data_IF_710210641098
#
_entry.id   IF_710210641098
#
_cell.length_a   1.000
_cell.length_b   1.000
_cell.length_c   1.000
_cell.angle_alpha   90.00
_cell.angle_beta   90.00
_cell.angle_gamma   90.00
#
_symmetry.space_group_name_H-M   'P 1'
#
loop_
_entity.id
_entity.type
_entity.pdbx_description
1 polymer ?
#
# COMPACT_ATOMS: atom_id res chain seq x y z
N UNK A 1 6.89 -14.13 22.18
CA UNK A 1 6.33 -15.18 22.14
C UNK A 1 5.87 -15.47 20.79
N UNK A 2 7.15 -16.71 20.23
CA UNK A 2 6.84 -17.22 18.70
C UNK A 2 5.18 -17.19 18.51
N UNK A 3 4.95 -16.82 17.12
CA UNK A 3 3.61 -16.74 17.01
C UNK A 3 3.87 -18.41 15.78
N UNK A 4 2.54 -19.54 16.66
CA UNK A 4 3.24 -20.55 16.02
C UNK A 4 2.65 -20.96 14.40
N UNK A 5 3.82 -21.66 13.91
CA UNK A 5 3.59 -21.92 12.44
C UNK A 5 1.99 -21.98 11.71
N UNK A 6 1.35 -22.47 12.39
CA UNK A 6 -0.27 -22.63 11.80
C UNK A 6 -1.04 -21.40 11.70
N UNK A 7 -0.72 -20.64 12.48
CA UNK A 7 -0.75 -19.10 12.53
C UNK A 7 -0.30 -18.29 11.56
N UNK A 8 0.68 -18.55 10.48
CA UNK A 8 1.20 -18.06 9.74
C UNK A 8 0.98 -17.97 8.53
N UNK A 9 0.08 -19.63 7.83
CA UNK A 9 -0.01 -20.45 6.93
C UNK A 9 -1.73 -20.30 6.96
N UNK A 10 -2.38 -19.97 8.12
CA UNK A 10 -3.95 -19.56 8.03
C UNK A 10 -3.97 -18.19 7.51
N UNK A 11 -3.02 -17.22 8.00
CA UNK A 11 -3.20 -15.65 7.76
C UNK A 11 -2.51 -15.75 6.07
N UNK A 12 -2.09 -16.29 6.06
CA UNK A 12 -1.18 -16.36 4.04
C UNK A 12 -2.28 -16.69 3.27
N UNK A 13 -3.35 -17.95 4.04
CA UNK A 13 -3.83 -18.49 3.09
C UNK A 13 -5.15 -17.70 2.81
N UNK A 14 -5.68 -16.60 3.74
CA UNK A 14 -6.86 -15.81 4.03
C UNK A 14 -6.24 -14.64 3.17
N UNK A 15 -5.02 -14.56 3.15
CA UNK A 15 -4.34 -13.14 2.30
C UNK A 15 -4.63 -13.94 0.46
N UNK A 16 -4.51 -14.70 0.33
CA UNK A 16 -4.53 -15.38 -0.95
C UNK A 16 -5.85 -15.65 -1.42
N UNK A 17 -6.31 -15.96 -0.68
CA UNK A 17 -8.35 -16.21 -1.11
C UNK A 17 -8.84 -14.86 -0.89
N UNK A 18 -8.30 -13.65 -0.54
CA UNK A 18 -9.04 -12.39 -0.29
C UNK A 18 -9.09 -11.79 -1.85
N UNK A 19 -9.57 -10.82 -1.90
CA UNK A 19 -9.55 -10.01 -3.52
C UNK A 19 -10.47 -8.59 -3.04
N UNK A 20 -10.22 -8.11 -1.45
CA UNK A 20 -11.04 -7.02 -0.75
C UNK A 20 -10.07 -7.17 0.38
N UNK A 21 -9.25 -5.88 0.77
CA UNK A 21 -8.84 -5.94 2.35
C UNK A 21 -8.88 -4.11 2.69
N UNK A 22 -9.25 -4.34 3.95
CA UNK A 22 -9.39 -2.42 4.77
C UNK A 22 -7.78 -2.34 4.69
N UNK A 23 -7.23 -0.92 4.69
CA UNK A 23 -6.27 -0.81 5.38
C UNK A 23 -6.14 0.29 6.26
N UNK A 24 -6.20 0.77 7.52
CA UNK A 24 -6.35 0.88 8.67
C UNK A 24 -4.59 1.56 9.23
N UNK A 25 -5.16 3.14 8.60
CA UNK A 25 -3.52 4.07 9.05
C UNK A 25 -4.25 3.99 10.96
N UNK A 26 -3.28 3.79 12.14
CA UNK A 26 -3.04 3.82 13.43
C UNK A 26 -2.46 5.49 13.16
N UNK A 27 -2.59 6.34 13.59
CA UNK A 27 -1.99 7.63 14.20
C UNK A 27 -1.05 6.88 15.62
N UNK A 28 0.06 7.76 15.18
CA UNK A 28 0.72 7.96 16.58
C UNK A 28 2.05 8.41 16.16
N UNK A 29 2.19 9.68 17.00
CA UNK A 29 3.91 10.56 16.89
C UNK A 29 4.81 9.91 16.35
N UNK A 30 5.08 9.02 16.95
CA UNK A 30 6.56 8.59 16.47
C UNK A 30 6.87 7.41 15.30
N UNK A 31 5.08 6.85 15.15
CA UNK A 31 5.30 6.07 13.67
C UNK A 31 4.20 5.61 12.99
N UNK A 32 4.40 5.41 11.55
CA UNK A 32 3.20 5.04 11.02
C UNK A 32 2.71 3.79 11.36
N UNK A 33 1.75 3.09 11.96
CA UNK A 33 1.05 1.54 12.32
C UNK A 33 -0.04 1.94 11.08
N UNK A 34 -0.34 0.72 10.66
CA UNK A 34 -1.01 0.33 10.18
C UNK A 34 -1.95 -1.05 10.56
N UNK A 35 -3.15 -1.20 10.21
CA UNK A 35 -4.31 -2.66 10.26
C UNK A 35 -4.21 -2.87 9.10
N UNK A 36 -4.49 -4.47 8.56
CA UNK A 36 -5.03 -4.56 7.42
C UNK A 36 -5.48 -5.96 7.88
N UNK A 37 -6.95 -6.20 7.29
CA UNK A 37 -7.80 -6.73 7.80
C UNK A 37 -8.64 -7.21 6.54
N UNK A 38 -9.28 -8.51 6.37
CA UNK A 38 -10.43 -8.49 5.20
C UNK A 38 -12.22 -8.01 5.91
N UNK A 39 -12.25 -6.99 5.56
CA UNK A 39 -14.03 -6.23 5.93
C UNK A 39 -14.65 -7.04 5.31
N UNK A 40 -15.77 -7.59 6.50
CA UNK A 40 -17.40 -7.70 6.38
C UNK A 40 -17.80 -7.28 4.60
N UNK A 41 -18.60 -8.48 3.88
CA UNK A 41 -19.02 -8.24 2.63
C UNK A 41 -19.90 -6.76 2.33
N UNK A 42 -19.19 -5.95 1.36
CA UNK A 42 -20.04 -4.84 0.95
C UNK A 42 -19.59 -3.74 2.42
N UNK A 43 -19.00 -3.99 2.96
CA UNK A 43 -18.71 -2.91 4.56
C UNK A 43 -17.45 -2.53 3.72
N UNK A 44 -16.97 -0.89 4.95
CA UNK A 44 -15.82 -0.35 5.08
C UNK A 44 -15.60 -0.65 6.42
N UNK A 45 -16.05 -1.35 7.24
CA UNK A 45 -15.74 -1.66 8.94
C UNK A 45 -14.51 -2.77 8.85
N UNK A 46 -13.77 -2.78 10.17
CA UNK A 46 -12.76 -3.51 10.50
C UNK A 46 -13.27 -4.83 10.50
N UNK A 47 -12.49 -5.82 10.06
CA UNK A 47 -12.76 -7.16 10.02
C UNK A 47 -11.79 -7.46 11.30
N UNK A 48 -11.60 -8.82 11.29
CA UNK A 48 -10.63 -9.53 12.16
C UNK A 48 -9.02 -9.08 11.46
N UNK A 49 -7.97 -8.40 12.18
CA UNK A 49 -6.56 -7.89 11.71
C UNK A 49 -5.98 -9.17 11.24
N UNK A 50 -5.65 -9.05 10.15
CA UNK A 50 -4.70 -9.98 9.32
C UNK A 50 -2.95 -10.08 9.19
N UNK A 51 -3.18 -8.32 9.79
CA UNK A 51 -1.36 -8.10 9.63
C UNK A 51 -1.22 -6.85 9.72
N UNK A 52 -0.05 -6.08 10.87
CA UNK A 52 0.07 -5.69 11.77
C UNK A 52 1.35 -5.05 10.80
N UNK A 53 1.35 -3.38 10.44
CA UNK A 53 2.49 -2.86 9.77
C UNK A 53 2.87 -1.49 10.95
N UNK A 54 4.48 -1.65 11.14
CA UNK A 54 5.32 -0.62 11.53
C UNK A 54 6.15 0.06 10.94
N UNK A 55 6.20 1.46 10.70
CA UNK A 55 6.95 2.50 10.31
C UNK A 55 7.43 3.02 11.06
N UNK A 56 8.85 3.39 11.54
CA UNK A 56 9.13 4.42 12.55
C UNK A 56 9.46 5.75 11.88
N UNK A 57 9.03 7.00 12.23
CA UNK A 57 8.84 8.14 10.82
C UNK A 57 10.07 8.61 11.15
N UNK A 58 11.06 8.09 12.10
CA UNK A 58 12.34 9.15 12.34
C UNK A 58 13.63 8.06 11.98
N UNK A 59 13.50 7.43 11.05
CA UNK A 59 14.23 6.28 10.29
C UNK A 59 14.00 6.02 8.98
N UNK A 60 15.26 6.80 8.34
CA UNK A 60 14.87 7.05 6.70
C UNK A 60 15.19 5.77 5.85
N UNK A 61 15.91 4.83 6.98
CA UNK A 61 16.17 2.91 6.29
C UNK A 61 15.59 2.65 6.74
N UNK A 62 14.50 2.31 7.59
CA UNK A 62 13.67 0.79 8.33
C UNK A 62 13.03 0.57 7.36
N UNK A 63 13.21 -0.98 7.15
CA UNK A 63 12.29 -2.00 6.98
C UNK A 63 10.56 -1.64 7.14
N UNK A 64 9.88 -1.92 6.38
CA UNK A 64 8.46 -1.79 6.36
C UNK A 64 8.45 -3.36 6.90
N UNK A 65 7.93 -3.89 7.74
CA UNK A 65 7.46 -5.15 8.36
C UNK A 65 5.97 -5.63 8.19
N UNK A 66 5.78 -6.63 7.90
CA UNK A 66 4.34 -6.80 7.74
C UNK A 66 4.18 -8.02 8.67
N UNK A 67 3.20 -7.83 9.99
CA UNK A 67 3.72 -9.15 11.22
C UNK A 67 2.36 -9.37 11.25
N UNK A 68 1.91 -10.45 12.03
CA UNK A 68 0.86 -11.06 12.55
C UNK A 68 0.49 -10.29 13.86
N UNK A 69 0.88 -9.88 14.49
CA UNK A 69 0.68 -9.20 15.90
C UNK A 69 1.36 -7.62 15.60
N UNK A 70 0.86 -6.66 16.96
CA UNK A 70 1.97 -5.50 16.97
C UNK A 70 2.79 -5.19 17.47
N UNK A 71 3.44 -6.55 18.01
CA UNK A 71 4.82 -6.55 18.84
C UNK A 71 5.63 -7.24 17.80
N UNK A 72 7.00 -6.73 18.73
CA UNK A 72 8.11 -6.71 17.53
C UNK A 72 8.34 -8.17 17.54
N UNK A 73 7.38 -9.33 16.71
CA UNK A 73 7.10 -10.86 16.68
C UNK A 73 8.28 -10.73 15.05
N UNK A 74 8.52 -12.18 14.30
CA UNK A 74 8.53 -12.32 13.44
C UNK A 74 7.79 -11.65 12.46
N UNK A 75 8.03 -11.09 11.37
CA UNK A 75 7.00 -10.99 9.96
C UNK A 75 7.51 -12.09 9.00
N UNK A 76 5.99 -11.86 8.66
CA UNK A 76 5.72 -12.79 7.22
C UNK A 76 6.08 -12.34 5.42
N UNK A 77 6.28 -10.95 5.64
CA UNK A 77 6.91 -10.16 4.26
C UNK A 77 7.54 -9.02 4.69
N UNK A 78 8.23 -8.45 3.69
CA UNK A 78 8.44 -6.65 4.33
C UNK A 78 9.42 -6.07 3.08
N UNK A 79 9.09 -4.80 3.16
CA UNK A 79 9.88 -4.00 2.25
C UNK A 79 11.02 -3.49 2.19
N UNK A 80 11.58 -3.90 1.69
CA UNK A 80 13.40 -3.65 2.50
C UNK A 80 14.03 -2.10 2.14
N UNK A 81 14.08 -1.49 3.13
CA UNK A 81 15.06 -0.46 2.48
C UNK A 81 16.19 -0.39 1.84
N UNK A 82 16.57 0.55 1.05
CA UNK A 82 17.45 0.90 0.12
C UNK A 82 18.34 1.74 0.93
N UNK A 83 19.63 1.67 0.90
CA UNK A 83 20.52 2.93 1.20
C UNK A 83 21.08 3.79 0.30
N UNK A 84 20.89 4.94 0.89
CA UNK A 84 20.78 6.23 0.20
C UNK A 84 21.26 6.99 -1.10
N UNK A 85 22.18 6.07 -1.62
CA UNK A 85 22.47 6.13 -3.14
C UNK A 85 21.19 5.63 -4.28
N UNK A 86 20.30 4.87 -3.95
CA UNK A 86 19.28 4.04 -4.31
C UNK A 86 18.08 4.80 -4.73
N UNK A 87 18.28 6.64 -5.23
CA UNK A 87 17.27 7.26 -5.27
C UNK A 87 16.67 7.19 -6.48
N UNK A 88 16.50 5.72 -6.45
CA UNK A 88 14.74 5.79 -8.41
C UNK A 88 13.61 5.28 -8.04
N UNK A 89 13.38 5.03 -6.51
CA UNK A 89 11.92 4.90 -6.31
C UNK A 89 11.63 3.29 -6.29
N UNK A 90 12.76 2.79 -6.12
CA UNK A 90 12.61 1.17 -6.42
C UNK A 90 12.88 0.55 -5.16
N UNK A 91 11.99 -0.19 -4.78
CA UNK A 91 11.76 -1.20 -3.32
C UNK A 91 11.33 -2.63 -3.33
N UNK A 92 12.66 -3.51 -3.11
CA UNK A 92 12.26 -4.60 -3.04
C UNK A 92 11.25 -5.42 -1.79
N UNK A 93 10.68 -6.44 -2.07
CA UNK A 93 9.60 -7.08 -1.12
C UNK A 93 10.31 -8.63 -1.21
N UNK A 94 10.12 -8.80 0.06
CA UNK A 94 10.99 -9.95 0.49
C UNK A 94 10.28 -10.91 1.28
N UNK A 95 10.28 -12.05 1.25
CA UNK A 95 9.30 -13.12 1.28
C UNK A 95 9.92 -13.46 3.45
N UNK A 96 9.30 -14.20 3.69
CA UNK A 96 9.77 -14.99 4.98
C UNK A 96 11.11 -15.29 4.86
N UNK A 97 11.62 -15.94 4.28
CA UNK A 97 12.77 -16.70 4.15
C UNK A 97 14.20 -15.39 3.14
N UNK A 98 13.55 -14.14 3.78
CA UNK A 98 14.28 -13.11 2.65
C UNK A 98 14.81 -13.00 1.42
N UNK A 99 14.02 -14.63 0.87
CA UNK A 99 13.77 -14.14 -0.71
C UNK A 99 12.99 -13.05 -1.30
N UNK A 100 13.54 -12.24 -2.79
CA UNK A 100 12.57 -11.54 -3.55
C UNK A 100 11.37 -12.27 -3.77
N UNK A 101 10.44 -11.62 -3.59
CA UNK A 101 8.90 -12.25 -4.33
C UNK A 101 8.62 -10.75 -4.96
N UNK A 102 9.10 -9.77 -5.00
CA UNK A 102 8.74 -8.82 -6.41
C UNK A 102 9.63 -7.32 -5.92
N UNK A 103 9.14 -6.44 -6.75
CA UNK A 103 9.68 -5.09 -7.01
C UNK A 103 8.15 -4.05 -7.08
N UNK A 104 8.47 -3.29 -6.14
CA UNK A 104 7.62 -1.54 -6.33
C UNK A 104 8.87 -0.97 -6.73
N UNK A 105 8.01 -0.10 -7.84
CA UNK A 105 8.99 1.26 -8.36
C UNK A 105 8.34 2.21 -8.57
N UNK A 106 8.40 3.28 -7.93
CA UNK A 106 7.72 4.87 -8.26
C UNK A 106 8.11 5.22 -9.46
N UNK A 107 7.78 5.16 -10.50
CA UNK A 107 8.33 6.29 -12.09
C UNK A 107 7.69 7.44 -11.61
N UNK A 108 8.94 8.18 -11.83
CA UNK A 108 8.84 9.81 -11.98
C UNK A 108 8.90 10.00 -13.15
N UNK A 109 7.28 10.49 -13.40
CA UNK A 109 6.78 10.97 -15.02
C UNK A 109 7.57 12.81 -14.58
N UNK A 110 7.37 13.24 -15.85
CA UNK A 110 8.20 15.16 -16.40
C UNK A 110 6.79 15.54 -15.45
N UNK A 111 5.78 15.24 -15.11
CA UNK A 111 4.72 15.62 -14.95
C UNK A 111 4.78 15.37 -13.04
N UNK A 112 5.08 16.41 -12.46
CA UNK A 112 4.99 16.80 -11.29
C UNK A 112 3.69 16.36 -10.29
N UNK A 113 2.25 16.26 -11.14
CA UNK A 113 1.68 16.17 -10.89
C UNK A 113 0.58 14.38 -10.66
N UNK A 114 1.39 13.78 -10.98
CA UNK A 114 0.76 12.13 -11.31
C UNK A 114 1.87 11.05 -10.59
N UNK A 115 1.06 10.61 -9.58
CA UNK A 115 1.99 9.49 -8.90
C UNK A 115 1.86 8.43 -9.96
N UNK A 116 2.97 7.30 -10.29
CA UNK A 116 2.61 6.14 -11.48
C UNK A 116 3.34 5.18 -11.00
N UNK A 117 2.94 4.21 -10.19
CA UNK A 117 3.72 2.98 -10.06
C UNK A 117 3.81 1.91 -10.97
N UNK A 118 4.92 1.05 -10.96
CA UNK A 118 4.91 -0.35 -11.31
C UNK A 118 5.17 -1.26 -10.50
N UNK A 119 4.29 -2.22 -10.46
CA UNK A 119 4.97 -3.59 -9.53
C UNK A 119 4.95 -4.85 -10.42
N UNK A 120 6.31 -5.51 -9.96
CA UNK A 120 7.21 -6.44 -11.16
C UNK A 120 7.21 -7.58 -9.83
N UNK A 121 7.52 -8.72 -10.54
CA UNK A 121 7.61 -10.06 -9.62
C UNK A 121 9.25 -10.21 -9.63
N UNK A 122 9.68 -11.27 -9.19
CA UNK A 122 11.06 -11.94 -9.02
C UNK A 122 11.90 -11.97 -10.39
N UNK A 123 11.44 -12.06 -10.75
CA UNK A 123 11.93 -12.37 -11.82
C UNK A 123 11.89 -11.06 -12.82
N UNK A 124 11.30 -9.86 -12.43
CA UNK A 124 11.46 -8.43 -13.50
C UNK A 124 10.02 -7.92 -14.32
N UNK A 125 9.50 -9.80 -14.30
CA UNK A 125 7.92 -9.33 -14.97
C UNK A 125 6.98 -7.95 -14.46
N UNK A 126 6.42 -7.53 -15.39
CA UNK A 126 5.44 -6.49 -14.86
C UNK A 126 4.10 -7.01 -14.50
N UNK A 127 3.90 -6.78 -13.19
CA UNK A 127 2.57 -7.40 -13.11
C UNK A 127 1.57 -6.49 -12.80
N UNK A 128 1.13 -5.40 -13.06
CA UNK A 128 0.67 -4.26 -12.91
C UNK A 128 0.94 -2.76 -12.90
N UNK A 129 0.49 -1.77 -13.38
CA UNK A 129 0.54 -0.18 -12.90
C UNK A 129 -0.13 0.23 -12.01
N UNK A 130 0.18 1.22 -10.82
CA UNK A 130 -0.89 1.97 -10.46
C UNK A 130 -0.79 3.44 -10.81
N UNK A 131 -2.25 4.02 -11.50
CA UNK A 131 -1.83 5.50 -11.55
C UNK A 131 -3.18 6.10 -11.04
N UNK A 132 -3.02 7.37 -10.54
CA UNK A 132 -3.65 8.20 -9.83
C UNK A 132 -5.20 8.77 -10.29
N UNK A 133 -5.95 8.81 -9.86
CA UNK A 133 -7.23 8.33 -10.76
C UNK A 133 -7.29 10.64 -11.06
N UNK A 134 -7.88 10.06 -12.58
CA UNK A 134 -7.76 11.17 -13.07
C UNK A 134 -8.54 12.46 -12.23
N UNK A 135 -9.44 12.39 -11.75
CA UNK A 135 -10.55 13.14 -10.93
C UNK A 135 -9.89 13.85 -9.91
N UNK A 136 -8.69 13.39 -9.06
CA UNK A 136 -8.26 14.13 -8.69
C UNK A 136 -7.24 15.39 -9.06
N UNK A 137 -6.45 14.98 -9.88
CA UNK A 137 -5.83 15.88 -10.69
C UNK A 137 -6.80 16.85 -11.16
N UNK A 138 -8.07 16.96 -11.92
CA UNK A 138 -8.78 18.11 -12.22
C UNK A 138 -9.44 18.69 -10.98
N UNK A 139 -9.66 17.96 -9.95
CA UNK A 139 -10.27 18.60 -8.75
C UNK A 139 -8.93 19.60 -7.88
N UNK A 140 -7.86 19.30 -8.45
CA UNK A 140 -6.53 19.76 -7.62
C UNK A 140 -6.70 20.98 -8.43
N UNK A 141 -6.67 21.11 -9.68
CA UNK A 141 -7.13 22.44 -10.69
C UNK A 141 -7.51 23.25 -10.21
N UNK A 142 -9.12 22.54 -9.96
CA UNK A 142 -9.63 23.90 -9.67
C UNK A 142 -9.57 24.43 -8.39
N UNK A 143 -9.02 23.64 -7.08
CA UNK A 143 -8.80 24.15 -6.34
C UNK A 143 -7.34 25.16 -6.08
N UNK A 144 -6.60 25.13 -7.27
CA UNK A 144 -5.81 25.91 -7.52
C UNK A 144 -5.73 27.55 -8.30
N UNK A 145 -7.58 27.92 -8.26
CA UNK A 145 -7.64 28.37 -8.52
C UNK A 145 -8.51 29.51 -7.19
N UNK A 146 -8.40 29.16 -6.28
CA UNK A 146 -8.90 29.89 -4.76
C UNK A 146 -7.90 30.35 -4.06
N UNK A 147 -6.32 30.48 -4.55
CA UNK A 147 -5.58 31.13 -3.76
C UNK A 147 -5.11 30.65 -3.25
N UNK A 148 -3.88 30.83 -2.02
CA UNK A 148 -2.62 30.30 -1.44
C UNK A 148 -3.13 29.27 -1.38
N UNK A 149 -4.31 29.34 0.15
CA UNK A 149 -4.61 28.19 1.33
C UNK A 149 -5.46 26.70 0.19
N UNK A 150 -5.79 26.53 -0.89
CA UNK A 150 -6.18 25.35 -1.43
C UNK A 150 -5.14 24.12 -1.04
N UNK A 151 -3.61 24.72 -0.67
CA UNK A 151 -2.88 23.68 -0.52
C UNK A 151 -3.48 22.66 0.46
N UNK A 152 -4.03 23.36 1.57
CA UNK A 152 -4.73 22.54 3.22
C UNK A 152 -5.54 21.86 2.38
N UNK A 153 -6.47 22.34 1.59
CA UNK A 153 -7.55 21.09 0.66
C UNK A 153 -7.02 20.26 -0.45
N UNK A 154 -6.09 20.28 -0.49
CA UNK A 154 -5.41 18.83 -1.06
C UNK A 154 -5.16 17.34 0.09
N UNK A 155 -4.84 17.97 1.27
CA UNK A 155 -4.73 17.03 2.01
C UNK A 155 -6.51 16.22 2.52
N UNK A 156 -7.44 17.07 2.05
CA UNK A 156 -8.85 16.84 2.10
C UNK A 156 -9.23 15.49 0.38
N UNK A 157 -8.19 15.78 -0.76
CA UNK A 157 -8.53 15.17 -1.68
C UNK A 157 -8.59 13.55 -1.36
N UNK A 158 -9.83 12.54 -1.66
CA UNK A 158 -9.37 11.53 -2.03
C UNK A 158 -8.61 10.77 -2.61
N UNK A 159 -7.48 10.15 -2.09
CA UNK A 159 -6.52 9.01 -2.59
C UNK A 159 -6.53 8.21 -3.37
N UNK A 160 -7.01 8.16 -4.71
CA UNK A 160 -7.06 6.99 -4.97
C UNK A 160 -6.33 6.69 -6.10
N UNK A 161 -6.23 4.92 -6.56
CA UNK A 161 -5.49 4.57 -7.69
C UNK A 161 -6.21 3.59 -8.41
N UNK A 162 -6.34 3.63 -9.52
CA UNK A 162 -6.73 2.53 -10.32
C UNK A 162 -5.53 1.57 -10.57
N UNK A 163 -5.54 0.49 -10.70
CA UNK A 163 -4.89 -0.47 -10.65
C UNK A 163 -4.77 -0.98 -11.91
N UNK A 164 -3.80 -1.01 -12.95
CA UNK A 164 -4.05 -1.59 -14.13
C UNK A 164 -2.95 -2.65 -15.02
N UNK A 165 -3.60 -3.61 -15.83
CA UNK A 165 -2.93 -4.79 -16.38
C UNK A 165 -3.20 -4.68 -18.09
N UNK A 166 -2.26 -4.58 -18.44
CA UNK A 166 -2.30 -4.17 -19.76
C UNK A 166 -3.40 -3.20 -20.80
N UNK A 167 -3.91 -2.43 -19.96
CA UNK A 167 -4.54 -1.47 -20.20
C UNK A 167 -5.87 -1.30 -19.55
N UNK A 168 -6.02 -2.57 -18.97
CA UNK A 168 -7.64 -2.78 -18.18
C UNK A 168 -7.27 -2.43 -16.65
N UNK A 169 -8.20 -2.25 -16.16
CA UNK A 169 -8.54 -1.86 -14.63
C UNK A 169 -8.71 -3.48 -14.04
N UNK A 170 -8.01 -3.77 -13.49
CA UNK A 170 -7.53 -4.98 -12.41
C UNK A 170 -7.62 -4.91 -10.93
N UNK A 171 -8.02 -3.79 -10.13
CA UNK A 171 -8.46 -3.34 -9.51
C UNK A 171 -8.48 -1.29 -8.64
N UNK A 172 -8.47 -1.57 -7.76
CA UNK A 172 -8.35 -0.27 -7.34
C UNK A 172 -7.97 -0.15 -5.74
N UNK A 173 -7.86 0.89 -5.16
CA UNK A 173 -7.45 1.53 -3.96
C UNK A 173 -7.83 2.76 -3.74
N UNK A 174 -8.63 2.91 -2.48
CA UNK A 174 -9.17 4.45 -3.01
C UNK A 174 -9.90 4.50 -1.00
N UNK A 175 -9.79 5.61 -0.79
CA UNK A 175 -9.83 6.15 0.67
C UNK A 175 -11.11 6.41 0.93
N UNK A 176 -11.09 6.06 2.05
CA UNK A 176 -12.61 6.19 2.35
C UNK A 176 -12.77 7.12 3.52
N UNK A 177 -14.09 8.38 2.95
CA UNK A 177 -14.27 9.86 3.34
C UNK A 177 -14.99 9.59 4.62
N UNK A 178 -14.83 10.58 5.26
CA UNK A 178 -15.92 10.48 6.59
C UNK A 178 -15.55 9.67 7.77
N UNK A 179 -14.41 9.29 7.82
CA UNK A 179 -13.70 8.40 9.15
C UNK A 179 -12.77 9.39 9.80
N UNK A 180 -13.11 9.56 11.38
CA UNK A 180 -11.61 10.00 11.74
C UNK A 180 -10.21 9.37 11.91
N UNK A 181 -10.13 8.45 11.15
CA UNK A 181 -8.75 7.72 10.49
C UNK A 181 -8.54 7.30 9.10
N UNK A 182 -7.43 8.21 8.81
CA UNK A 182 -7.50 7.19 7.21
C UNK A 182 -7.59 5.42 6.84
N UNK A 183 -8.81 5.41 6.38
CA UNK A 183 -9.03 4.31 6.07
C UNK A 183 -8.85 4.18 4.46
N UNK A 184 -8.55 3.00 3.85
CA UNK A 184 -8.27 2.67 2.36
C UNK A 184 -8.78 1.35 2.18
N UNK A 185 -9.58 1.58 0.85
CA UNK A 185 -10.15 -0.10 0.53
C UNK A 185 -8.99 -0.36 -0.93
N UNK A 186 -8.47 -1.55 -0.36
CA UNK A 186 -7.96 -2.06 -1.72
C UNK A 186 -8.82 -3.38 -2.14
N UNK A 187 -9.51 -3.00 -3.48
CA UNK A 187 -10.24 -4.37 -4.21
C UNK A 187 -9.80 -4.87 -5.43
N UNK A 188 -9.94 -5.74 -5.57
CA UNK A 188 -8.88 -6.55 -7.01
C UNK A 188 -10.04 -7.26 -7.78
N UNK A 189 -10.13 -6.91 -8.81
CA UNK A 189 -11.07 -7.34 -9.91
C UNK A 189 -10.49 -8.43 -10.47
N UNK A 190 -11.03 -9.55 -11.17
CA UNK A 190 -10.30 -10.41 -12.02
C UNK A 190 -8.87 -9.80 -13.15
N UNK A 191 -8.28 -10.92 -12.91
CA UNK A 191 -6.96 -10.52 -14.25
C UNK A 191 -5.85 -10.17 -12.81
N UNK A 192 -6.35 -10.58 -11.97
CA UNK A 192 -4.82 -11.03 -10.87
C UNK A 192 -4.60 -11.35 -9.63
N UNK A 193 -5.26 -12.83 -10.54
CA UNK A 193 -5.36 -14.38 -9.81
C UNK A 193 -4.03 -14.87 -10.11
N UNK A 194 -3.23 -14.63 -10.43
CA UNK A 194 -1.51 -15.06 -10.57
C UNK A 194 -0.47 -13.78 -9.83
N UNK A 195 -0.99 -12.93 -9.08
CA UNK A 195 -0.36 -11.91 -8.67
C UNK A 195 -0.09 -12.52 -6.90
N UNK A 196 0.48 -12.58 -6.41
CA UNK A 196 1.17 -12.64 -5.04
C UNK A 196 0.56 -11.63 -4.29
N UNK A 197 -0.92 -11.57 -3.68
CA UNK A 197 -1.04 -11.16 -2.76
C UNK A 197 -0.47 -10.11 -1.69
N UNK A 198 0.84 -10.56 -1.44
CA UNK A 198 1.61 -10.14 -0.37
C UNK A 198 2.65 -9.12 -1.13
N UNK A 199 2.79 -8.84 -2.45
CA UNK A 199 3.12 -8.04 -3.64
C UNK A 199 1.75 -6.50 -3.41
N UNK A 200 0.73 -6.90 -3.55
CA UNK A 200 -0.50 -5.99 -3.69
C UNK A 200 -0.79 -5.29 -2.38
N UNK A 201 -0.46 -5.85 -1.43
CA UNK A 201 -0.94 -5.04 -0.11
C UNK A 201 0.67 -4.54 0.65
N UNK A 202 2.02 -4.93 -0.35
CA UNK A 202 3.17 -4.15 -0.03
C UNK A 202 2.74 -2.90 -0.64
N UNK A 203 2.41 -3.08 -1.61
CA UNK A 203 1.79 -1.71 -2.81
C UNK A 203 1.11 -1.01 -1.92
N UNK A 204 0.02 -1.21 -1.53
CA UNK A 204 -0.79 -0.43 -0.69
C UNK A 204 -0.71 0.58 0.01
N UNK A 205 0.89 0.01 0.99
CA UNK A 205 1.36 0.50 2.04
C UNK A 205 2.20 1.35 1.65
N UNK A 206 3.52 0.47 0.45
CA UNK A 206 4.10 1.53 0.38
C UNK A 206 3.91 3.37 -0.57
N UNK A 207 2.26 3.36 -0.94
CA UNK A 207 1.68 4.65 -1.40
C UNK A 207 1.50 5.40 -0.74
N UNK A 208 1.45 4.94 0.88
CA UNK A 208 1.08 5.73 1.57
C UNK A 208 2.33 6.00 2.95
N UNK A 209 3.17 4.89 2.67
CA UNK A 209 4.11 5.03 3.60
C UNK A 209 5.57 5.62 3.00
N UNK A 210 5.41 5.63 1.60
CA UNK A 210 6.82 6.24 0.74
C UNK A 210 6.55 7.46 -0.38
N UNK A 211 5.00 7.91 0.03
CA UNK A 211 5.04 9.13 -0.28
C UNK A 211 5.42 10.20 0.94
N UNK A 212 6.24 10.71 0.19
CA UNK A 212 6.61 11.71 0.90
C UNK A 212 5.51 12.99 1.17
N UNK A 213 4.63 13.65 2.04
CA UNK A 213 3.55 14.38 2.54
C UNK A 213 4.07 15.05 3.86
#
# INVERSE_FOLDING_TARGET
MSVAAPDQARVLAAIESSNRFLVQQVFRPIANEYRISVPPHGSTEEGAPLLYVKQKKLKIKEDIRFRLSPDDGPHLFMIKSKTVFEFRGRHEVLGLDDRPIGLLEKVFSRSLLRSHWRVRDAEGRELFEAHEARWTVALARRFAELGPDWLSLLTLLPFNFALKRSGNQVGSYRRVLGKLRDRYVLELEPGLEDVDRRLVLAFAIALDALQDR
#
